data_IF_991090406496
#
_entry.id   IF_991090406496
#
_cell.length_a   1.000
_cell.length_b   1.000
_cell.length_c   1.000
_cell.angle_alpha   90.00
_cell.angle_beta   90.00
_cell.angle_gamma   90.00
#
_symmetry.space_group_name_H-M   'P 1'
#
loop_
_entity.id
_entity.type
_entity.pdbx_description
1 polymer ?
#
# COMPACT_ATOMS: atom_id res chain seq x y z
N UNK A 1 21.54 -3.69 -5.36
CA UNK A 1 22.94 -4.18 -6.42
C UNK A 1 22.61 -4.72 -7.45
N UNK A 2 21.51 -5.58 -7.92
CA UNK A 2 21.29 -5.77 -9.42
C UNK A 2 21.45 -4.84 -10.82
N UNK A 3 20.95 -3.81 -10.57
CA UNK A 3 20.56 -3.01 -11.20
C UNK A 3 22.02 -2.09 -11.43
N UNK A 4 23.10 -2.44 -10.54
CA UNK A 4 24.69 -1.60 -10.47
C UNK A 4 25.09 -2.28 -11.89
N UNK A 5 24.88 -3.19 -12.59
CA UNK A 5 25.25 -4.02 -13.96
C UNK A 5 24.58 -3.29 -14.55
N UNK A 6 24.06 -2.19 -14.94
CA UNK A 6 23.27 -1.90 -16.01
C UNK A 6 23.08 -0.42 -16.34
N UNK A 7 23.80 0.76 -15.02
CA UNK A 7 23.57 1.79 -14.78
C UNK A 7 25.11 2.16 -14.66
N UNK A 8 24.89 3.25 -15.19
CA UNK A 8 26.48 4.07 -14.27
C UNK A 8 26.29 4.87 -13.26
N UNK A 9 27.27 5.26 -12.38
CA UNK A 9 27.11 5.71 -11.34
C UNK A 9 26.53 7.55 -10.97
N UNK A 10 26.49 7.53 -12.46
CA UNK A 10 25.87 9.00 -12.13
C UNK A 10 23.91 8.99 -12.46
N UNK A 11 23.86 7.34 -12.54
CA UNK A 11 22.03 7.05 -12.62
C UNK A 11 22.14 6.40 -11.73
N UNK A 12 22.83 5.47 -10.73
CA UNK A 12 22.16 4.44 -9.76
C UNK A 12 23.46 4.45 -8.21
N UNK A 13 22.92 4.21 -7.33
CA UNK A 13 23.26 4.33 -5.86
C UNK A 13 23.12 2.94 -5.22
N UNK A 14 23.43 2.10 -4.81
CA UNK A 14 23.02 1.43 -3.78
C UNK A 14 22.45 2.41 -2.48
N UNK A 15 21.50 2.09 -2.37
CA UNK A 15 20.93 3.28 -1.16
C UNK A 15 20.02 2.11 -0.71
N UNK A 16 19.69 2.67 0.78
CA UNK A 16 18.85 2.02 1.68
C UNK A 16 18.15 2.85 2.10
N UNK A 17 16.65 3.38 2.08
CA UNK A 17 15.33 3.96 2.15
C UNK A 17 15.39 3.72 3.50
N UNK A 18 15.50 2.69 4.17
CA UNK A 18 15.30 2.76 5.74
C UNK A 18 15.88 3.44 6.88
N UNK A 19 17.16 3.79 6.25
CA UNK A 19 18.35 4.22 7.17
C UNK A 19 19.09 5.20 6.46
N UNK A 20 19.02 5.33 5.27
CA UNK A 20 19.54 6.49 4.31
C UNK A 20 21.26 5.90 4.57
N UNK A 21 21.68 4.51 4.09
CA UNK A 21 22.68 3.87 3.69
C UNK A 21 22.99 3.58 2.48
N UNK A 22 24.27 5.01 1.99
CA UNK A 22 24.99 4.19 1.08
C UNK A 22 25.48 3.83 1.08
N UNK A 23 25.70 2.25 -0.03
CA UNK A 23 26.52 1.30 0.41
C UNK A 23 28.01 1.61 -0.30
N UNK A 24 27.65 2.38 -1.51
CA UNK A 24 29.69 2.87 -1.73
C UNK A 24 29.75 4.17 -1.38
N UNK A 25 29.48 4.67 -0.11
CA UNK A 25 30.12 5.42 0.83
C UNK A 25 29.93 7.14 0.44
N UNK A 26 30.69 8.01 0.38
CA UNK A 26 30.71 9.33 0.11
C UNK A 26 30.30 9.70 -1.27
N UNK A 27 30.91 8.73 -2.17
CA UNK A 27 31.44 9.32 -3.37
C UNK A 27 29.66 9.26 -3.62
N UNK A 28 28.91 7.89 -3.44
CA UNK A 28 27.89 7.65 -3.51
C UNK A 28 26.33 9.16 -3.22
N UNK A 29 26.76 8.98 -2.03
CA UNK A 29 25.64 10.34 -1.29
C UNK A 29 26.23 11.66 -2.05
N UNK A 30 27.53 12.01 -2.25
CA UNK A 30 28.04 12.92 -3.05
C UNK A 30 27.46 13.21 -4.63
N UNK A 31 27.08 12.17 -5.27
CA UNK A 31 26.43 12.30 -6.20
C UNK A 31 25.14 12.43 -6.67
N UNK A 32 24.45 11.81 -5.70
CA UNK A 32 22.94 12.14 -4.99
C UNK A 32 22.24 13.25 -4.60
N UNK A 33 23.54 14.07 -3.54
CA UNK A 33 23.48 15.76 -3.50
C UNK A 33 23.90 16.25 -4.09
N UNK A 34 24.53 16.39 -5.11
CA UNK A 34 25.02 17.50 -6.55
C UNK A 34 23.59 17.23 -7.64
N UNK A 35 23.05 15.63 -7.71
CA UNK A 35 21.84 16.01 -8.60
C UNK A 35 20.58 16.38 -7.75
N UNK A 36 20.75 16.52 -6.75
CA UNK A 36 19.20 17.30 -5.95
C UNK A 36 19.26 19.06 -6.10
N UNK A 37 21.09 19.40 -5.99
CA UNK A 37 21.26 20.95 -6.46
C UNK A 37 21.78 21.30 -7.62
N UNK A 38 21.36 20.10 -8.43
CA UNK A 38 21.80 20.62 -9.68
C UNK A 38 20.87 22.20 -10.26
N UNK A 39 20.95 22.88 -11.14
CA UNK A 39 20.05 24.08 -11.15
C UNK A 39 19.78 24.72 -10.09
N UNK A 40 20.27 24.70 -9.30
CA UNK A 40 19.58 25.18 -7.59
C UNK A 40 18.13 24.18 -7.44
N UNK A 41 18.61 23.22 -7.39
CA UNK A 41 17.16 22.31 -7.20
C UNK A 41 16.13 22.56 -8.19
N UNK A 42 15.92 23.60 -9.31
CA UNK A 42 14.70 23.50 -9.93
C UNK A 42 14.72 22.24 -11.02
N UNK A 43 13.51 22.37 -11.72
CA UNK A 43 12.60 21.43 -12.46
C UNK A 43 13.44 19.60 -11.77
N UNK A 44 14.00 19.19 -10.63
CA UNK A 44 13.68 18.37 -9.90
C UNK A 44 12.48 17.98 -9.09
N UNK A 45 12.18 16.40 -9.21
CA UNK A 45 11.08 15.85 -8.51
C UNK A 45 11.61 14.17 -8.09
N UNK A 46 11.23 13.93 -6.23
CA UNK A 46 11.56 13.04 -5.81
C UNK A 46 10.47 12.26 -6.34
N UNK A 47 10.11 10.32 -7.05
CA UNK A 47 9.50 9.76 -6.89
C UNK A 47 9.72 8.34 -6.07
N UNK A 48 8.96 8.16 -5.38
CA UNK A 48 9.31 6.75 -4.72
C UNK A 48 8.12 5.92 -4.23
N UNK A 49 8.61 4.79 -4.33
CA UNK A 49 7.09 3.34 -4.48
C UNK A 49 8.29 2.78 -3.44
N UNK A 50 8.08 2.63 -2.24
CA UNK A 50 8.81 2.01 -0.97
C UNK A 50 7.67 0.59 -0.70
N UNK A 51 8.52 -0.35 -0.30
CA UNK A 51 8.26 -1.70 0.14
C UNK A 51 6.99 -1.47 1.11
N UNK A 52 5.46 -1.60 0.99
CA UNK A 52 4.47 -1.37 1.48
C UNK A 52 4.45 -2.30 3.07
N UNK A 53 5.37 -2.94 3.24
CA UNK A 53 5.15 -3.79 4.37
C UNK A 53 6.15 -3.09 5.13
N UNK A 54 6.93 -2.36 5.02
CA UNK A 54 7.91 -1.41 5.77
C UNK A 54 7.04 -0.73 7.03
N UNK A 55 7.96 -0.27 7.71
CA UNK A 55 7.47 1.13 8.55
C UNK A 55 7.42 2.81 7.96
N UNK A 56 6.25 2.93 7.63
CA UNK A 56 6.01 4.82 7.38
C UNK A 56 6.80 5.56 8.10
N UNK A 57 7.52 5.27 9.30
CA UNK A 57 8.08 6.29 10.00
C UNK A 57 9.33 6.45 9.72
N UNK A 58 10.47 4.73 9.53
CA UNK A 58 11.41 5.33 9.01
C UNK A 58 12.26 5.57 7.68
N UNK A 59 10.82 5.58 6.80
CA UNK A 59 10.49 5.94 5.68
C UNK A 59 10.67 7.62 5.68
N UNK A 60 9.78 7.99 5.97
CA UNK A 60 9.62 9.21 6.27
C UNK A 60 10.47 10.24 6.68
N UNK A 61 11.65 9.52 7.86
CA UNK A 61 12.98 10.07 8.11
C UNK A 61 13.72 10.73 7.83
N UNK A 62 13.81 9.32 6.26
CA UNK A 62 14.66 9.33 5.08
C UNK A 62 14.50 10.21 4.34
N UNK A 63 13.14 10.44 3.62
CA UNK A 63 12.65 11.55 2.73
C UNK A 63 12.81 12.81 3.59
N UNK A 64 12.81 13.01 4.53
CA UNK A 64 13.05 14.02 5.23
C UNK A 64 15.02 14.25 4.82
N UNK A 65 15.64 13.75 5.07
CA UNK A 65 17.36 13.49 4.78
C UNK A 65 17.46 14.26 3.39
N UNK A 66 16.77 13.39 2.48
CA UNK A 66 16.87 13.73 1.15
C UNK A 66 16.18 15.25 1.23
N UNK A 67 15.26 15.39 1.42
CA UNK A 67 14.68 16.94 1.67
C UNK A 67 15.80 17.53 2.01
N UNK A 68 16.15 17.45 3.17
CA UNK A 68 17.38 18.39 3.81
C UNK A 68 18.82 19.04 2.73
N UNK A 69 19.29 17.43 2.34
CA UNK A 69 20.14 17.86 1.13
C UNK A 69 19.97 18.55 -0.08
N UNK A 70 18.60 18.41 -0.56
CA UNK A 70 18.09 19.51 -1.65
C UNK A 70 17.60 20.85 -1.42
N UNK A 71 17.36 21.34 0.28
CA UNK A 71 17.55 22.29 0.92
C UNK A 71 18.61 23.12 1.26
N UNK A 72 20.33 22.27 0.96
CA UNK A 72 21.48 23.02 1.42
C UNK A 72 21.60 24.00 0.05
N UNK A 73 21.55 23.12 -0.86
CA UNK A 73 21.38 24.19 -2.44
C UNK A 73 20.49 25.59 -2.71
N UNK A 74 19.35 25.72 -1.98
CA UNK A 74 18.70 26.65 -2.04
C UNK A 74 19.04 28.08 -1.55
N UNK A 75 18.93 29.18 -2.05
CA UNK A 75 18.91 31.06 -1.67
C UNK A 75 18.36 30.99 -0.56
N UNK A 76 18.18 31.98 -0.31
CA UNK A 76 17.63 32.94 1.18
C UNK A 76 16.41 33.22 1.08
N UNK A 77 16.00 33.58 -0.06
CA UNK A 77 14.85 33.78 -1.23
C UNK A 77 13.58 32.36 -0.93
N UNK A 78 14.14 31.45 -1.28
CA UNK A 78 13.80 30.10 -1.59
C UNK A 78 13.18 29.44 -0.35
N UNK A 79 13.14 29.99 0.73
CA UNK A 79 12.78 29.52 2.18
C UNK A 79 11.16 28.89 2.08
N UNK A 80 10.21 29.24 1.38
CA UNK A 80 9.09 28.69 1.36
C UNK A 80 8.70 27.43 0.16
N UNK A 81 9.87 27.98 -0.77
CA UNK A 81 9.58 26.24 -1.83
C UNK A 81 9.82 24.83 -0.95
N UNK A 82 9.39 23.71 -0.95
CA UNK A 82 9.46 22.54 -1.07
C UNK A 82 9.91 21.59 -2.12
N UNK A 83 10.54 20.42 -1.88
CA UNK A 83 11.14 19.77 -2.66
C UNK A 83 9.95 18.96 -3.09
N UNK A 84 9.55 18.97 -4.39
CA UNK A 84 8.33 18.30 -5.22
C UNK A 84 8.26 16.47 -4.92
N UNK A 85 7.29 16.00 -4.73
CA UNK A 85 7.21 14.80 -4.57
C UNK A 85 6.42 14.08 -4.69
N UNK A 86 6.32 12.66 -5.07
CA UNK A 86 5.18 11.66 -5.76
C UNK A 86 5.44 10.32 -4.69
N UNK A 87 5.03 10.50 -3.70
CA UNK A 87 5.27 9.07 -3.13
C UNK A 87 4.07 8.08 -3.47
N UNK A 88 4.44 7.27 -3.73
CA UNK A 88 3.18 6.35 -4.37
C UNK A 88 3.08 5.08 -3.10
N UNK A 89 1.85 5.05 -2.44
CA UNK A 89 2.06 4.48 -1.24
C UNK A 89 0.13 3.74 -1.21
N UNK A 90 -0.37 2.59 -0.54
CA UNK A 90 -1.30 2.65 -0.63
C UNK A 90 -2.69 3.46 0.21
N UNK A 91 -3.76 3.95 0.01
CA UNK A 91 -4.43 4.66 0.39
C UNK A 91 -4.36 5.07 1.79
N UNK A 92 -4.57 3.64 2.71
CA UNK A 92 -5.29 3.03 4.06
C UNK A 92 -3.83 4.12 5.32
N UNK A 93 -2.89 4.23 3.98
CA UNK A 93 -1.46 5.45 5.23
C UNK A 93 -2.05 6.36 5.47
N UNK A 94 -2.60 7.06 4.56
CA UNK A 94 -2.67 8.79 4.14
C UNK A 94 -2.55 9.27 5.45
N UNK A 95 -3.46 8.88 6.58
CA UNK A 95 -3.45 9.28 7.99
C UNK A 95 -1.92 9.95 8.28
N UNK A 96 -0.97 8.45 8.40
CA UNK A 96 0.36 8.50 9.12
C UNK A 96 1.05 8.84 8.34
N UNK A 97 1.00 9.09 6.89
CA UNK A 97 1.69 9.99 5.53
C UNK A 97 1.64 12.03 5.74
N UNK A 98 0.51 12.17 6.49
CA UNK A 98 -0.18 13.25 6.54
C UNK A 98 0.03 13.88 8.18
N UNK A 99 0.91 13.03 9.08
CA UNK A 99 1.61 13.28 9.99
C UNK A 99 2.90 13.37 10.01
N UNK A 100 3.88 12.99 8.87
CA UNK A 100 4.83 13.43 8.84
C UNK A 100 5.34 14.48 7.65
N UNK A 101 4.51 14.39 6.55
CA UNK A 101 3.72 15.74 5.58
C UNK A 101 2.38 16.00 5.35
N UNK A 102 2.39 16.92 6.52
CA UNK A 102 0.98 17.80 6.53
C UNK A 102 0.92 18.55 4.85
N UNK A 103 1.40 18.90 4.28
CA UNK A 103 1.11 19.29 2.59
C UNK A 103 0.66 18.26 1.90
N UNK A 104 1.22 17.13 2.18
CA UNK A 104 0.56 16.57 1.20
C UNK A 104 -1.10 16.14 0.88
N UNK A 105 -1.11 15.96 -0.41
CA UNK A 105 -2.64 15.34 -0.65
C UNK A 105 -2.59 14.05 -1.49
N UNK A 106 -3.80 13.68 -1.09
CA UNK A 106 -3.88 11.82 -2.37
C UNK A 106 -4.52 11.63 -3.03
N UNK A 107 -4.06 11.82 -4.75
CA UNK A 107 -4.69 11.88 -6.10
C UNK A 107 -5.52 10.79 -6.30
N UNK A 108 -6.58 10.68 -7.10
CA UNK A 108 -7.22 9.35 -6.90
C UNK A 108 -7.08 8.61 -8.03
N UNK A 109 -5.80 8.64 -8.48
CA UNK A 109 -5.10 7.59 -9.61
C UNK A 109 -4.98 6.47 -9.05
N UNK A 110 -5.36 5.30 -9.30
CA UNK A 110 -5.25 4.65 -8.92
C UNK A 110 -3.76 3.17 -9.60
N UNK A 111 -2.67 3.56 -9.24
CA UNK A 111 -1.61 2.94 -9.42
C UNK A 111 -2.05 1.41 -10.12
N UNK A 112 -1.60 0.46 -11.01
CA UNK A 112 -2.08 -0.72 -11.39
C UNK A 112 -0.25 -1.34 -11.38
N UNK A 113 -0.04 -2.44 -11.09
CA UNK A 113 0.78 -3.24 -10.97
C UNK A 113 0.74 -4.66 -11.69
N UNK A 114 1.67 -4.90 -12.49
CA UNK A 114 1.69 -5.91 -13.41
C UNK A 114 1.89 -7.76 -12.96
N UNK A 115 2.42 -7.73 -11.95
CA UNK A 115 2.75 -8.78 -11.45
C UNK A 115 2.31 -8.80 -9.31
N UNK A 116 1.78 -7.96 -8.50
CA UNK A 116 1.35 -7.76 -7.53
C UNK A 116 -0.15 -8.61 -7.48
N UNK A 117 -0.28 -9.38 -6.49
CA UNK A 117 -1.06 -10.59 -6.30
C UNK A 117 -2.27 -9.90 -5.51
N UNK A 118 -2.21 -9.14 -4.62
CA UNK A 118 -3.06 -8.35 -3.94
C UNK A 118 -3.95 -6.74 -4.76
N UNK A 119 -2.75 -6.51 -5.67
CA UNK A 119 -2.62 -4.72 -6.23
C UNK A 119 -2.66 -4.71 -7.79
N UNK A 120 -2.90 -5.58 -8.41
CA UNK A 120 -3.77 -5.76 -9.77
C UNK A 120 -5.57 -5.72 -10.05
N UNK A 121 -5.43 -5.41 -10.90
CA UNK A 121 -6.66 -5.08 -11.54
C UNK A 121 -6.87 -6.97 -12.42
N UNK A 122 -7.56 -7.53 -12.25
CA UNK A 122 -7.98 -8.97 -12.39
C UNK A 122 -9.23 -9.86 -11.18
N UNK A 123 -9.90 -10.97 -11.99
CA UNK A 123 -11.16 -11.96 -11.88
C UNK A 123 -10.93 -12.49 -10.90
N UNK A 124 -9.60 -12.43 -10.22
CA UNK A 124 -8.97 -13.31 -8.64
C UNK A 124 -8.85 -12.57 -7.46
N UNK A 125 -8.87 -10.98 -7.80
CA UNK A 125 -7.84 -9.87 -6.70
C UNK A 125 -8.78 -8.89 -6.58
N UNK A 126 -8.33 -7.75 -5.82
CA UNK A 126 -9.56 -7.04 -6.01
C UNK A 126 -9.76 -5.98 -7.09
N UNK A 127 -10.91 -5.95 -7.53
CA UNK A 127 -11.10 -5.14 -8.27
C UNK A 127 -10.64 -3.67 -8.65
N UNK A 128 -10.05 -3.10 -8.00
CA UNK A 128 -9.11 -1.78 -7.71
C UNK A 128 -8.08 -2.20 -7.28
N UNK A 129 -6.84 -1.30 -7.29
CA UNK A 129 -5.57 -0.89 -6.86
C UNK A 129 -5.72 -0.21 -5.67
N UNK A 130 -5.35 -0.68 -4.64
CA UNK A 130 -5.67 0.38 -3.23
C UNK A 130 -4.25 1.57 -3.14
N UNK A 131 -3.18 1.16 -4.34
CA UNK A 131 -2.31 2.32 -4.45
C UNK A 131 -2.57 3.67 -4.69
N UNK A 132 -2.05 4.80 -4.41
CA UNK A 132 -2.39 6.19 -5.17
C UNK A 132 -1.14 6.64 -4.29
N UNK A 133 -0.80 7.87 -5.62
CA UNK A 133 -0.19 8.94 -5.46
C UNK A 133 -0.33 9.99 -4.33
N UNK A 134 0.77 10.22 -3.17
CA UNK A 134 0.88 11.23 -2.62
C UNK A 134 1.70 12.02 -2.94
N UNK A 135 1.04 13.53 -2.70
CA UNK A 135 1.94 15.02 -3.29
C UNK A 135 2.01 16.32 -2.71
N UNK A 136 3.03 16.82 -2.65
CA UNK A 136 2.61 18.52 -2.28
C UNK A 136 2.62 18.90 -3.23
N UNK A 137 2.42 18.45 -4.84
CA UNK A 137 2.07 19.36 -5.57
C UNK A 137 0.57 19.89 -5.35
N UNK A 138 0.12 20.89 -6.10
CA UNK A 138 -1.81 21.08 -5.92
C UNK A 138 -1.85 20.15 -7.04
N UNK A 139 -3.25 19.27 -6.53
CA UNK A 139 -3.83 18.62 -7.57
C UNK A 139 -4.91 19.24 -8.53
N UNK A 140 -4.91 20.37 -8.74
CA UNK A 140 -5.06 20.96 -10.13
C UNK A 140 -4.41 20.91 -11.11
N UNK A 141 -2.91 21.08 -10.72
CA UNK A 141 -1.84 21.08 -11.79
C UNK A 141 -1.53 19.76 -12.23
N UNK A 142 -2.36 18.63 -11.46
CA UNK A 142 -2.56 17.32 -12.10
C UNK A 142 -3.60 16.57 -13.14
N UNK A 143 -3.38 16.13 -14.41
CA UNK A 143 -4.28 15.99 -15.19
C UNK A 143 -3.74 14.54 -15.27
N UNK A 144 -5.35 13.67 -14.46
CA UNK A 144 -5.52 12.08 -15.02
C UNK A 144 -5.94 12.29 -15.97
N UNK A 145 -5.59 10.67 -16.79
CA UNK A 145 -6.48 10.20 -18.04
C UNK A 145 -7.74 9.76 -18.08
N UNK A 146 -8.65 10.74 -19.38
CA UNK A 146 -10.43 10.55 -18.86
C UNK A 146 -10.44 9.40 -19.81
N UNK A 147 -9.73 8.90 -20.76
CA UNK A 147 -9.45 7.39 -21.08
C UNK A 147 -9.87 6.32 -20.48
N UNK A 148 -9.13 6.16 -19.29
CA UNK A 148 -9.05 4.88 -18.36
C UNK A 148 -10.32 5.50 -17.16
N UNK A 149 -11.14 6.26 -16.89
CA UNK A 149 -12.12 6.84 -16.48
C UNK A 149 -11.99 7.62 -15.08
N UNK A 150 -11.48 8.53 -15.78
CA UNK A 150 -11.25 10.06 -14.36
C UNK A 150 -12.13 10.79 -15.02
N UNK A 151 -12.44 12.10 -14.28
CA UNK A 151 -13.14 13.19 -14.56
C UNK A 151 -12.28 14.17 -13.56
N UNK A 152 -12.63 15.78 -14.03
CA UNK A 152 -12.20 16.63 -13.66
C UNK A 152 -13.26 16.90 -12.15
N UNK A 153 -13.51 17.01 -11.26
CA UNK A 153 -14.40 17.96 -10.07
C UNK A 153 -14.37 19.22 -10.38
N UNK A 154 -14.94 20.18 -10.42
CA UNK A 154 -14.72 21.47 -10.43
C UNK A 154 -15.09 21.96 -8.57
N UNK A 155 -15.67 21.12 -8.10
CA UNK A 155 -15.85 21.80 -6.95
C UNK A 155 -14.74 21.59 -5.92
N UNK A 156 -14.43 19.90 -5.93
CA UNK A 156 -12.95 19.97 -5.34
C UNK A 156 -11.56 20.58 -6.06
N UNK A 157 -11.53 20.78 -7.69
CA UNK A 157 -10.49 21.12 -8.19
C UNK A 157 -9.25 20.62 -8.29
N UNK A 158 -10.20 19.11 -8.79
CA UNK A 158 -9.05 18.12 -8.77
C UNK A 158 -9.28 17.11 -9.67
N UNK A 159 -8.91 16.17 -11.01
CA UNK A 159 -9.36 15.12 -10.79
C UNK A 159 -9.67 13.99 -10.18
N UNK A 160 -11.20 12.69 -10.24
CA UNK A 160 -11.29 11.69 -9.86
C UNK A 160 -11.76 10.87 -10.43
N UNK A 161 -11.91 9.68 -9.69
CA UNK A 161 -12.23 8.47 -10.75
C UNK A 161 -13.87 8.48 -10.90
N UNK A 162 -14.18 8.10 -11.91
CA UNK A 162 -15.43 8.35 -13.12
C UNK A 162 -16.69 8.29 -11.59
N UNK A 163 -16.42 6.94 -11.03
CA UNK A 163 -17.11 6.79 -9.85
C UNK A 163 -17.60 6.96 -8.46
N UNK A 164 -15.96 8.07 -8.18
CA UNK A 164 -15.93 8.96 -6.93
C UNK A 164 -16.70 10.10 -7.04
N UNK A 165 -17.93 10.10 -6.36
CA UNK A 165 -19.18 11.57 -6.71
C UNK A 165 -18.74 12.42 -5.23
N UNK A 166 -18.66 13.26 -5.59
CA UNK A 166 -18.73 14.38 -4.76
C UNK A 166 -19.73 14.35 -3.44
N UNK A 167 -19.20 14.30 -2.03
CA UNK A 167 -20.53 14.24 -1.08
C UNK A 167 -20.38 15.59 -1.02
N UNK A 168 -21.61 16.24 -1.19
CA UNK A 168 -21.82 17.81 -0.57
C UNK A 168 -21.95 18.06 0.57
N UNK A 169 -22.36 17.04 1.27
CA UNK A 169 -22.08 17.39 3.31
C UNK A 169 -20.59 17.83 3.58
N UNK A 170 -20.10 16.49 2.85
CA UNK A 170 -18.30 16.35 3.24
C UNK A 170 -17.51 17.66 2.36
N UNK A 171 -18.62 18.42 1.70
CA UNK A 171 -17.47 19.32 0.21
C UNK A 171 -16.81 18.57 -0.22
N UNK A 172 -16.84 17.21 -0.59
CA UNK A 172 -15.26 16.44 -0.77
C UNK A 172 -15.33 15.01 -1.57
N UNK A 173 -15.16 15.03 -2.52
CA UNK A 173 -14.74 13.62 -3.17
C UNK A 173 -14.07 12.69 -2.38
N UNK A 174 -14.99 12.00 -1.42
CA UNK A 174 -14.15 11.24 -0.51
C UNK A 174 -13.80 9.73 -0.64
N UNK A 175 -14.71 9.31 -1.82
CA UNK A 175 -14.31 7.40 -1.87
C UNK A 175 -12.84 7.71 -2.17
N UNK A 176 -12.02 6.59 -1.86
CA UNK A 176 -10.86 6.22 -1.48
C UNK A 176 -10.76 4.94 -2.71
N UNK A 177 -11.32 4.23 -2.87
CA UNK A 177 -11.15 2.93 -3.28
C UNK A 177 -12.61 2.81 -5.29
N UNK A 178 -12.43 4.26 -5.50
CA UNK A 178 -13.12 3.77 -6.76
C UNK A 178 -14.72 3.75 -6.63
N UNK A 179 -15.54 4.04 -5.34
CA UNK A 179 -16.57 3.60 -5.65
C UNK A 179 -17.38 4.47 -5.15
N UNK A 180 -19.16 4.33 -4.92
CA UNK A 180 -19.49 5.47 -4.48
C UNK A 180 -19.81 5.18 -3.18
N UNK A 181 -19.48 6.23 -2.24
CA UNK A 181 -19.04 6.43 -0.61
C UNK A 181 -20.53 6.83 0.07
N UNK A 182 -21.23 6.56 0.84
CA UNK A 182 -22.28 6.97 1.96
C UNK A 182 -22.28 8.00 2.50
N UNK A 183 -22.32 9.34 2.64
CA UNK A 183 -22.63 10.29 3.79
C UNK A 183 -23.05 9.34 5.25
N UNK A 184 -22.51 9.51 6.68
CA UNK A 184 -23.38 8.85 7.46
C UNK A 184 -23.94 10.38 8.26
N UNK A 185 -24.68 10.51 8.85
CA UNK A 185 -24.81 12.19 9.22
C UNK A 185 -24.60 12.04 10.36
N UNK A 186 -24.78 11.19 11.16
CA UNK A 186 -24.17 10.81 12.91
C UNK A 186 -22.37 11.43 12.94
N UNK A 187 -21.69 10.77 12.07
CA UNK A 187 -20.48 10.37 12.24
C UNK A 187 -20.00 11.76 11.46
N UNK A 188 -20.74 12.35 10.43
CA UNK A 188 -20.42 14.08 9.89
C UNK A 188 -19.21 13.40 8.72
N UNK A 189 -19.36 11.73 8.35
CA UNK A 189 -18.49 11.76 7.35
C UNK A 189 -18.84 10.73 6.43
N UNK A 190 -18.37 10.57 4.89
CA UNK A 190 -18.27 9.53 4.15
C UNK A 190 -17.71 8.36 4.79
N UNK A 191 -18.41 7.12 4.61
CA UNK A 191 -18.03 5.75 4.43
C UNK A 191 -18.11 4.74 3.42
N UNK A 192 -17.22 3.73 4.21
CA UNK A 192 -17.59 2.65 2.15
C UNK A 192 -19.02 2.15 2.50
N UNK A 193 -19.45 1.85 1.20
CA UNK A 193 -21.22 1.67 1.02
C UNK A 193 -21.45 0.61 1.95
N UNK A 194 -20.33 -0.50 1.94
CA UNK A 194 -21.00 -1.96 2.86
C UNK A 194 -20.32 -1.54 4.77
N UNK A 195 -20.65 -0.36 4.90
CA UNK A 195 -20.44 -0.40 6.69
C UNK A 195 -21.59 0.61 7.11
N UNK A 196 -22.34 0.29 7.91
CA UNK A 196 -23.02 0.51 9.17
C UNK A 196 -23.14 1.58 9.93
N UNK A 197 -23.69 2.05 10.24
CA UNK A 197 -23.82 3.44 12.08
C UNK A 197 -24.14 2.18 12.84
N UNK A 198 -23.22 2.21 13.88
CA UNK A 198 -24.10 1.04 14.71
C UNK A 198 -24.34 2.24 15.91
N UNK A 199 -25.46 1.98 16.69
CA UNK A 199 -26.02 2.66 17.54
C UNK A 199 -25.40 2.48 18.91
N UNK A 200 -24.86 1.48 19.31
CA UNK A 200 -23.86 1.30 20.67
C UNK A 200 -22.89 1.65 20.54
N UNK A 201 -22.14 1.60 19.17
CA UNK A 201 -20.92 2.04 19.23
C UNK A 201 -20.48 3.54 19.27
N UNK A 202 -21.19 4.14 18.33
CA UNK A 202 -21.52 5.52 18.31
C UNK A 202 -20.66 5.58 16.76
N UNK A 203 -20.38 4.79 16.02
CA UNK A 203 -19.64 5.11 14.90
C UNK A 203 -19.83 4.23 14.03
N UNK A 204 -18.86 4.32 12.68
CA UNK A 204 -19.41 3.52 11.23
C UNK A 204 -18.58 2.38 11.80
N UNK A 205 -18.83 1.09 11.12
CA UNK A 205 -18.15 -0.09 11.08
C UNK A 205 -18.80 -1.15 10.60
N UNK A 206 -17.99 -2.56 9.97
CA UNK A 206 -18.41 -3.31 8.93
C UNK A 206 -19.91 -4.25 9.80
N UNK A 207 -20.80 -4.82 9.53
CA UNK A 207 -21.92 -5.02 10.34
C UNK A 207 -21.80 -6.03 10.95
N UNK A 208 -20.45 -6.81 10.95
CA UNK A 208 -20.07 -7.85 11.62
C UNK A 208 -19.08 -7.46 12.86
N UNK A 209 -18.91 -6.41 13.30
CA UNK A 209 -17.98 -5.62 14.42
C UNK A 209 -18.35 -6.36 15.51
N UNK A 210 -17.56 -6.39 16.91
CA UNK A 210 -17.70 -6.01 17.85
C UNK A 210 -17.89 -4.86 18.55
N UNK A 211 -19.59 -4.71 19.44
CA UNK A 211 -19.81 -3.21 19.62
C UNK A 211 -19.17 -3.33 21.12
N UNK A 212 -18.69 -4.58 22.24
CA UNK A 212 -18.12 -4.22 23.04
C UNK A 212 -16.72 -4.69 23.48
N UNK A 213 -15.87 -4.66 21.96
CA UNK A 213 -14.44 -4.98 22.04
C UNK A 213 -13.80 -3.90 22.99
N UNK A 214 -12.93 -3.68 23.58
CA UNK A 214 -11.65 -2.95 23.88
C UNK A 214 -11.36 -1.92 22.98
N UNK A 215 -12.08 -0.41 22.97
CA UNK A 215 -11.64 0.48 22.22
C UNK A 215 -10.03 0.81 22.17
N UNK A 216 -9.62 0.76 23.43
CA UNK A 216 -8.23 0.68 23.90
C UNK A 216 -7.53 -0.30 24.67
N UNK A 217 -6.70 -1.42 24.30
CA UNK A 217 -5.60 -2.61 24.75
C UNK A 217 -6.32 -3.88 24.26
N UNK A 218 -5.16 -4.61 24.59
CA UNK A 218 -5.40 -6.31 23.96
C UNK A 218 -6.24 -6.26 23.59
N UNK A 219 -6.11 -7.11 21.85
CA UNK A 219 -7.46 -7.52 21.40
C UNK A 219 -7.60 -9.24 21.83
N UNK A 220 -7.09 -9.93 22.94
CA UNK A 220 -7.28 -10.71 23.23
C UNK A 220 -8.18 -10.69 24.28
N UNK A 221 -7.47 -9.55 25.76
CA UNK A 221 -8.14 -10.10 26.85
C UNK A 221 -8.66 -8.42 27.05
N UNK A 222 -8.82 -7.42 26.47
CA UNK A 222 -9.30 -6.38 26.45
C UNK A 222 -8.66 -5.35 27.75
N UNK A 223 -7.10 -5.26 28.11
CA UNK A 223 -6.18 -4.60 28.90
C UNK A 223 -5.61 -3.76 28.15
N UNK A 224 -5.45 -2.80 29.02
CA UNK A 224 -4.52 -1.64 28.43
C UNK A 224 -3.27 -1.54 28.08
N UNK A 225 -2.25 -2.65 29.15
CA UNK A 225 -1.03 -2.70 29.68
C UNK A 225 -0.20 -3.33 28.84
N UNK A 226 -0.73 -3.91 28.03
CA UNK A 226 -0.26 -4.61 26.54
C UNK A 226 -0.96 -4.64 25.26
N UNK A 227 0.12 -5.02 24.61
CA UNK A 227 -0.58 -5.32 23.01
C UNK A 227 -0.74 -6.74 22.69
N UNK A 228 -1.20 -7.03 21.78
CA UNK A 228 -2.75 -8.62 21.83
C UNK A 228 -0.58 -9.64 21.62
N UNK A 229 0.25 -9.33 20.99
CA UNK A 229 1.70 -10.37 20.54
C UNK A 229 1.83 -10.76 22.16
N UNK A 230 2.21 -9.99 23.38
CA UNK A 230 2.48 -9.67 24.67
C UNK A 230 1.53 -10.15 25.61
N UNK A 231 0.31 -10.95 25.25
CA UNK A 231 -1.06 -11.04 25.86
C UNK A 231 -1.03 -12.91 26.34
N UNK A 232 -0.73 -12.25 28.23
CA UNK A 232 -0.70 -13.74 29.04
C UNK A 232 -1.93 -14.55 28.83
N UNK A 233 -3.16 -14.49 28.39
CA UNK A 233 -4.19 -14.76 27.51
C UNK A 233 -4.22 -15.67 26.12
N UNK A 234 -2.76 -15.32 25.42
CA UNK A 234 -2.60 -15.57 24.42
C UNK A 234 -2.74 -17.28 23.59
N UNK A 235 -2.53 -17.59 24.53
CA UNK A 235 -2.41 -19.59 24.75
C UNK A 235 -3.86 -20.15 24.64
N UNK A 236 -4.73 -19.36 25.36
CA UNK A 236 -5.98 -19.79 25.76
C UNK A 236 -6.87 -19.79 23.82
N UNK A 237 -6.21 -18.29 23.36
CA UNK A 237 -6.86 -18.01 21.97
C UNK A 237 -6.70 -18.74 21.20
N UNK A 238 -4.91 -19.19 20.74
CA UNK A 238 -4.93 -20.31 19.88
C UNK A 238 -5.16 -21.39 20.22
N UNK A 239 -5.93 -22.45 20.77
CA UNK A 239 -6.91 -23.33 21.18
C UNK A 239 -7.98 -23.21 20.25
N UNK A 240 -8.61 -22.28 20.71
CA UNK A 240 -9.68 -22.36 19.83
C UNK A 240 -10.08 -21.92 18.20
N UNK A 241 -9.02 -21.35 18.07
CA UNK A 241 -8.72 -21.05 16.71
C UNK A 241 -8.45 -22.13 15.65
N UNK A 242 -7.34 -23.17 16.70
CA UNK A 242 -7.14 -24.65 16.10
C UNK A 242 -8.27 -25.33 15.91
N UNK A 243 -9.37 -25.56 17.24
CA UNK A 243 -10.39 -26.26 17.10
C UNK A 243 -11.36 -25.72 15.54
N UNK A 244 -11.59 -24.50 15.52
CA UNK A 244 -12.26 -24.19 14.44
C UNK A 244 -12.00 -24.50 12.94
N UNK A 245 -10.46 -23.99 12.77
CA UNK A 245 -9.40 -24.52 11.83
C UNK A 245 -9.67 -26.15 11.45
N UNK A 246 -9.48 -27.07 12.04
CA UNK A 246 -9.84 -28.56 11.96
C UNK A 246 -11.47 -28.71 11.74
N UNK A 247 -12.40 -28.01 12.73
CA UNK A 247 -13.28 -28.61 12.14
C UNK A 247 -14.07 -27.66 10.52
N UNK A 248 -13.31 -26.59 10.00
CA UNK A 248 -13.59 -26.05 8.84
C UNK A 248 -12.98 -27.31 7.70
N UNK A 249 -11.21 -27.66 7.80
CA UNK A 249 -11.20 -29.07 7.09
C UNK A 249 -11.87 -30.21 7.33
N UNK A 250 -12.17 -30.80 8.08
CA UNK A 250 -13.72 -31.88 8.03
C UNK A 250 -14.75 -31.59 7.44
N UNK A 251 -15.09 -30.26 7.47
CA UNK A 251 -16.16 -30.02 6.28
C UNK A 251 -15.42 -29.75 4.83
N UNK A 252 -14.63 -29.84 4.52
CA UNK A 252 -13.73 -29.40 2.89
C UNK A 252 -13.76 -31.30 2.93
N UNK A 253 -13.44 -32.18 3.56
CA UNK A 253 -12.82 -33.50 3.15
C UNK A 253 -14.33 -34.16 2.67
N UNK A 254 -14.95 -33.90 3.39
CA UNK A 254 -16.67 -34.26 3.78
C UNK A 254 -16.98 -33.95 2.13
N UNK A 255 -17.39 -32.85 1.76
CA UNK A 255 -17.36 -32.54 0.39
C UNK A 255 -16.88 -33.33 -0.98
N UNK A 256 -15.28 -33.65 -0.69
CA UNK A 256 -14.60 -34.29 -1.52
C UNK A 256 -14.97 -35.82 -1.51
N UNK A 257 -15.97 -36.38 -0.96
CA UNK A 257 -16.20 -37.63 -0.94
C UNK A 257 -17.56 -37.75 -1.67
N UNK A 258 -18.18 -36.85 -1.95
CA UNK A 258 -19.63 -36.81 -2.71
C UNK A 258 -19.30 -36.42 -4.04
N UNK A 259 -18.51 -36.99 -4.96
CA UNK A 259 -19.14 -37.61 -6.35
C UNK A 259 -18.10 -38.29 -6.98
N UNK A 260 -18.16 -39.68 -7.19
CA UNK A 260 -17.64 -40.61 -8.10
C UNK A 260 -17.94 -41.45 -8.52
N UNK A 261 -19.43 -42.00 -8.50
CA UNK A 261 -19.89 -43.38 -9.29
C UNK A 261 -19.43 -43.87 -10.63
N UNK A 262 -18.47 -44.85 -10.46
CA UNK A 262 -18.41 -45.56 -11.39
C UNK A 262 -17.35 -45.47 -12.65
N UNK A 263 -16.33 -46.06 -12.90
CA UNK A 263 -15.89 -46.74 -14.65
C UNK A 263 -14.38 -47.64 -14.25
N UNK A 264 -14.36 -48.94 -13.95
CA UNK A 264 -13.41 -49.81 -14.05
C UNK A 264 -12.58 -50.01 -15.38
N UNK A 265 -11.12 -49.94 -15.01
CA UNK A 265 -10.56 -51.35 -15.49
C UNK A 265 -9.28 -50.73 -15.16
N UNK A 266 -8.54 -51.93 -14.61
CA UNK A 266 -7.17 -53.11 -14.71
C UNK A 266 -5.68 -51.84 -14.52
N UNK A 267 -5.12 -52.61 -13.76
CA UNK A 267 -3.43 -52.63 -13.13
C UNK A 267 -2.15 -52.59 -13.78
N UNK A 268 -1.43 -51.88 -14.45
CA UNK A 268 -0.33 -52.73 -14.60
C UNK A 268 0.82 -51.52 -14.32
N UNK A 269 1.63 -51.75 -13.29
CA UNK A 269 2.67 -51.58 -12.79
C UNK A 269 3.96 -51.44 -13.60
N UNK A 270 5.18 -50.06 -13.58
CA UNK A 270 5.79 -50.11 -14.08
C UNK A 270 7.08 -49.17 -13.50
N UNK A 271 7.55 -49.15 -12.59
CA UNK A 271 8.76 -48.55 -12.18
C UNK A 271 9.61 -47.88 -13.12
N UNK A 272 10.43 -46.98 -12.83
CA UNK A 272 12.08 -46.40 -13.35
C UNK A 272 11.77 -44.68 -13.54
N UNK A 273 13.01 -44.40 -12.47
CA UNK A 273 14.01 -44.17 -12.66
C UNK A 273 14.41 -42.85 -13.19
N UNK A 274 15.25 -41.87 -12.30
CA UNK A 274 15.85 -40.50 -12.30
C UNK A 274 16.69 -40.72 -13.69
N UNK A 275 16.90 -39.88 -14.62
CA UNK A 275 17.79 -39.60 -15.36
C UNK A 275 18.05 -38.10 -14.81
N UNK A 276 19.32 -37.55 -14.69
CA UNK A 276 20.26 -36.44 -14.60
C UNK A 276 20.96 -36.35 -15.63
N UNK A 277 21.27 -35.37 -16.53
CA UNK A 277 22.23 -35.24 -17.47
C UNK A 277 22.40 -33.42 -17.48
N UNK A 278 23.91 -33.51 -17.38
CA UNK A 278 24.48 -31.77 -17.18
C UNK A 278 24.73 -32.01 -18.40
N UNK A 279 25.23 -30.31 -18.41
CA UNK A 279 25.49 -29.79 -19.89
C UNK A 279 26.14 -29.84 -20.79
N UNK A 280 26.33 -29.25 -22.09
CA UNK A 280 27.58 -29.31 -22.86
C UNK A 280 27.57 -27.85 -24.11
N UNK A 281 28.28 -27.17 -23.66
CA UNK A 281 28.65 -26.09 -24.51
C UNK A 281 28.87 -26.41 -25.97
N UNK A 282 28.59 -25.61 -26.89
CA UNK A 282 29.40 -24.98 -27.81
C UNK A 282 28.77 -23.71 -28.87
N UNK A 283 29.39 -22.72 -28.87
CA UNK A 283 29.63 -21.45 -29.16
C UNK A 283 28.19 -21.49 -31.14
N UNK A 284 27.93 -20.34 -30.80
CA UNK A 284 27.94 -19.40 -32.60
C UNK A 284 27.24 -18.77 -32.10
#
# INVERSE_FOLDING_TARGET
>A
YRYSQFYMEDSFCHYNMFNHHFFDGKAALEVCRTFLQEDKGEGVIMVTDPPFGGLVEPLAVTFKKLIAMWKEGQSQDSSHKELPIFWIFPYFFESRIRQFFPSFCMLDYQVDYDNHALYKHGKTGRKQSPVRIFTNIPPNKIILPREEGYRFCALCQRYVSLENQHCEHCNSCTSKDGRKWNHCFLCKKCVKPSWIHCSICSHCALPDHSCGGPKDGCFICGELDHKRSTCPKIATSKKVNKAVRKQKQRKSSKMKMGTTKGQSMNHTSVTRKKNRRERAHQYL
#
